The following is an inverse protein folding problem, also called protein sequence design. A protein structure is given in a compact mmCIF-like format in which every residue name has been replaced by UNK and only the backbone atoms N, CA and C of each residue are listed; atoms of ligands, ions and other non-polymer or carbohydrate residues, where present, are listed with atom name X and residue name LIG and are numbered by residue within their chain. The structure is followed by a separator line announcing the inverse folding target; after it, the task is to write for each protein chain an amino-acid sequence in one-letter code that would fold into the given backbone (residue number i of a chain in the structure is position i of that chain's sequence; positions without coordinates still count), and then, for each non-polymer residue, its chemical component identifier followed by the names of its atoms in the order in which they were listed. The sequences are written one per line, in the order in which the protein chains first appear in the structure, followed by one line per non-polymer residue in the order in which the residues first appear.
data_IF_855010397235
#
_entry.id   IF_855010397235
#
_cell.length_a   1.000
_cell.length_b   1.000
_cell.length_c   1.000
_cell.angle_alpha   90.00
_cell.angle_beta   90.00
_cell.angle_gamma   90.00
#
_symmetry.space_group_name_H-M   'P 1'
#
loop_
_entity.id
_entity.type
_entity.pdbx_description
1 polymer ?
#
# COMPACT_ATOMS: atom_id res chain seq x y z
N UNK A 1 5.68 14.32 -11.63
CA UNK A 1 5.21 13.30 -11.17
C UNK A 1 6.70 12.73 -11.76
N UNK A 2 7.59 12.10 -10.22
CA UNK A 2 8.93 11.72 -10.39
C UNK A 2 9.11 10.56 -11.90
N UNK A 3 10.04 11.17 -12.52
CA UNK A 3 10.19 9.60 -13.92
C UNK A 3 11.08 8.41 -13.03
N UNK A 4 10.92 8.33 -11.87
CA UNK A 4 11.93 7.18 -10.98
C UNK A 4 11.01 6.20 -11.26
N UNK A 5 12.02 4.93 -10.67
CA UNK A 5 11.68 3.50 -10.58
C UNK A 5 10.31 3.17 -9.64
N UNK A 6 9.59 4.29 -8.68
CA UNK A 6 8.49 3.44 -7.85
C UNK A 6 9.01 3.17 -6.89
N UNK A 7 8.66 2.38 -6.28
CA UNK A 7 8.34 1.83 -5.31
C UNK A 7 8.73 0.14 -5.12
N UNK A 8 9.20 -0.76 -4.68
CA UNK A 8 8.96 -1.94 -4.23
C UNK A 8 8.31 -3.09 -4.30
N UNK A 9 7.05 -2.10 -4.57
CA UNK A 9 5.73 -2.45 -4.69
C UNK A 9 5.12 -2.34 -5.81
N UNK A 10 5.03 -2.16 -6.68
CA UNK A 10 5.40 -1.81 -7.89
C UNK A 10 5.84 -2.60 -8.67
N UNK A 11 6.98 -3.16 -8.32
CA UNK A 11 7.85 -4.07 -9.17
C UNK A 11 6.78 -5.35 -9.47
N UNK A 12 6.82 -5.71 -10.60
CA UNK A 12 5.66 -6.69 -10.95
C UNK A 12 3.94 -6.18 -10.85
N UNK A 13 3.73 -5.02 -10.31
CA UNK A 13 2.39 -4.76 -10.42
C UNK A 13 1.59 -4.74 -10.76
N UNK A 14 1.82 -4.74 -12.19
CA UNK A 14 1.10 -4.54 -13.47
C UNK A 14 0.69 -5.92 -14.00
N UNK A 15 1.86 -6.83 -14.03
CA UNK A 15 1.32 -7.80 -14.55
C UNK A 15 0.23 -8.83 -13.42
N UNK A 16 0.44 -8.32 -11.90
CA UNK A 16 -0.42 -8.88 -10.86
C UNK A 16 -1.75 -8.03 -10.93
N UNK A 17 -1.96 -7.13 -11.23
CA UNK A 17 -2.93 -5.95 -11.90
C UNK A 17 -3.87 -6.73 -12.87
N UNK A 18 -3.10 -6.82 -13.69
CA UNK A 18 -3.91 -7.90 -15.03
C UNK A 18 -4.33 -9.36 -14.62
N UNK A 19 -4.17 -10.03 -13.45
CA UNK A 19 -4.31 -11.70 -13.14
C UNK A 19 -4.91 -11.02 -12.25
N UNK A 20 -4.96 -10.85 -11.41
CA UNK A 20 -5.97 -10.25 -10.28
C UNK A 20 -6.57 -9.37 -9.82
N UNK A 21 -6.77 -7.96 -10.14
CA UNK A 21 -7.57 -7.08 -9.74
C UNK A 21 -8.92 -6.82 -10.46
N UNK A 22 -9.65 -6.62 -9.00
CA UNK A 22 -11.05 -6.96 -9.56
C UNK A 22 -11.16 -8.66 -9.97
N UNK A 23 -10.82 -9.42 -9.98
CA UNK A 23 -11.18 -10.87 -9.91
C UNK A 23 -11.82 -11.52 -8.68
N UNK A 24 -13.41 -11.50 -8.64
CA UNK A 24 -13.49 -11.80 -7.74
C UNK A 24 -14.96 -13.47 -8.20
N UNK A 25 -14.42 -14.54 -7.54
CA UNK A 25 -15.20 -15.45 -7.83
C UNK A 25 -16.62 -15.46 -7.16
N UNK A 26 -16.83 -14.80 -6.76
CA UNK A 26 -17.91 -14.57 -6.00
C UNK A 26 -18.86 -13.19 -6.07
N UNK A 27 -20.07 -13.00 -5.60
CA UNK A 27 -21.12 -11.84 -5.97
C UNK A 27 -20.76 -10.54 -5.25
N UNK A 28 -20.35 -9.08 -5.61
CA UNK A 28 -19.61 -8.27 -5.26
C UNK A 28 -20.26 -7.35 -6.00
N UNK A 29 -20.78 -6.26 -4.80
CA UNK A 29 -21.81 -5.40 -5.56
C UNK A 29 -21.58 -3.71 -4.53
N UNK A 30 -20.76 -3.12 -5.49
CA UNK A 30 -20.22 -1.62 -5.16
C UNK A 30 -20.57 -0.84 -5.66
N UNK A 31 -21.08 0.62 -4.21
CA UNK A 31 -21.61 2.11 -4.96
C UNK A 31 -20.55 2.78 -4.34
N UNK A 32 -20.26 3.69 -4.95
CA UNK A 32 -19.46 4.90 -4.61
C UNK A 32 -20.16 6.15 -5.13
N UNK A 33 -20.26 6.95 -3.57
CA UNK A 33 -20.71 8.42 -3.78
C UNK A 33 -19.83 9.12 -3.81
N UNK A 34 -19.74 10.23 -4.58
CA UNK A 34 -19.31 11.70 -4.65
C UNK A 34 -19.71 12.64 -4.17
N UNK A 35 -19.16 13.50 -2.85
CA UNK A 35 -19.92 14.76 -2.74
C UNK A 35 -18.92 16.24 -2.98
N UNK A 36 -19.57 17.10 -3.22
CA UNK A 36 -19.17 17.84 -3.91
C UNK A 36 -17.95 18.54 -2.98
N UNK A 37 -18.14 18.54 -1.59
CA UNK A 37 -16.47 18.45 -0.91
C UNK A 37 -15.89 17.61 -0.86
N UNK A 38 -15.52 17.05 -1.70
CA UNK A 38 -14.76 16.04 -2.31
C UNK A 38 -14.37 14.61 -1.14
N UNK A 39 -15.16 14.02 -0.86
CA UNK A 39 -15.21 12.63 0.36
C UNK A 39 -16.16 11.90 -0.93
N UNK A 40 -15.30 10.78 -1.30
CA UNK A 40 -15.53 9.78 -1.89
C UNK A 40 -16.29 8.75 -0.70
N UNK A 41 -17.45 7.92 -1.19
CA UNK A 41 -17.91 6.99 -0.02
C UNK A 41 -17.93 5.76 -1.29
N UNK A 42 -17.40 4.49 -0.79
CA UNK A 42 -17.48 3.55 -1.14
C UNK A 42 -18.21 2.44 -0.52
N UNK A 43 -19.31 2.17 -1.04
CA UNK A 43 -19.89 0.63 -0.05
C UNK A 43 -19.79 -0.32 -0.45
N UNK A 44 -19.48 -1.49 -0.17
CA UNK A 44 -18.82 -2.81 -0.71
C UNK A 44 -19.46 -3.63 -0.01
N UNK A 45 -20.31 -4.44 -0.70
CA UNK A 45 -20.79 -5.91 -0.04
C UNK A 45 -20.63 -7.36 -0.74
N UNK A 46 -19.97 -8.09 -0.84
CA UNK A 46 -19.52 -9.24 -1.16
C UNK A 46 -20.23 -10.20 -0.50
N UNK A 47 -20.50 -11.29 -1.26
CA UNK A 47 -21.33 -12.65 -0.53
C UNK A 47 -20.34 -13.64 -1.00
N UNK A 48 -19.48 -13.96 -0.01
CA UNK A 48 -18.67 -15.68 -0.18
C UNK A 48 -19.34 -16.52 0.62
N UNK A 49 -20.06 -17.04 -0.38
CA UNK A 49 -20.80 -18.71 -0.21
C UNK A 49 -21.84 -18.26 0.97
N UNK A 50 -21.53 -18.81 2.19
CA UNK A 50 -23.07 -18.61 3.25
C UNK A 50 -22.68 -17.09 3.92
N UNK A 51 -21.65 -16.51 3.81
CA UNK A 51 -21.20 -15.33 4.81
C UNK A 51 -21.15 -14.13 3.56
N UNK A 52 -21.97 -12.90 4.57
CA UNK A 52 -22.06 -11.82 3.57
C UNK A 52 -20.94 -11.00 4.48
N UNK A 53 -20.19 -10.37 3.72
CA UNK A 53 -19.12 -9.60 4.38
C UNK A 53 -19.21 -7.97 3.43
N UNK A 54 -19.04 -7.14 4.46
CA UNK A 54 -19.84 -5.19 4.08
C UNK A 54 -18.62 -4.68 4.56
N UNK A 55 -18.02 -3.83 3.18
CA UNK A 55 -17.45 -2.87 4.01
C UNK A 55 -17.69 -1.55 3.68
N UNK A 56 -17.77 -0.29 4.32
CA UNK A 56 -18.06 1.23 4.10
C UNK A 56 -16.25 1.33 3.81
N UNK A 57 -15.92 2.24 2.83
CA UNK A 57 -14.65 3.12 2.56
C UNK A 57 -15.05 4.54 2.39
N UNK A 58 -14.94 5.55 3.38
CA UNK A 58 -14.66 6.79 3.58
C UNK A 58 -12.86 7.41 2.76
N UNK A 59 -13.07 7.86 1.97
CA UNK A 59 -12.24 8.96 1.34
C UNK A 59 -11.76 10.10 1.36
N UNK A 60 -11.51 10.93 2.43
CA UNK A 60 -11.75 12.75 2.02
C UNK A 60 -10.25 13.03 1.42
N UNK A 61 -10.04 13.66 0.39
CA UNK A 61 -9.03 14.35 0.18
C UNK A 61 -9.18 16.05 0.21
N UNK A 62 -8.40 16.64 1.01
CA UNK A 62 -8.02 18.35 1.06
C UNK A 62 -6.83 17.99 1.10
N UNK A 63 -6.53 18.74 -0.18
CA UNK A 63 -5.18 19.44 -0.61
C UNK A 63 -3.76 18.14 -0.72
N UNK A 64 -3.24 18.12 0.13
CA UNK A 64 -2.22 17.35 0.49
C UNK A 64 -2.40 16.22 1.11
N UNK A 65 -3.31 16.22 1.83
CA UNK A 65 -3.54 15.38 2.74
C UNK A 65 -5.07 14.19 2.59
N UNK A 66 -4.82 13.22 2.73
CA UNK A 66 -6.01 12.37 2.15
C UNK A 66 -6.21 11.33 3.77
N UNK A 67 -7.37 11.40 3.95
CA UNK A 67 -7.91 10.92 5.14
C UNK A 67 -8.94 9.37 4.79
N UNK A 68 -8.44 8.34 4.85
CA UNK A 68 -8.94 6.78 4.34
C UNK A 68 -9.41 6.71 5.94
N UNK A 69 -10.69 5.90 6.11
CA UNK A 69 -11.87 5.79 7.14
C UNK A 69 -12.15 4.32 6.52
N UNK A 70 -12.33 3.33 6.82
CA UNK A 70 -12.98 2.01 6.12
C UNK A 70 -13.36 1.29 7.80
N UNK A 71 -14.46 1.13 7.54
CA UNK A 71 -15.10 -0.12 8.55
C UNK A 71 -15.94 -1.44 7.28
N UNK A 72 -15.26 -2.32 8.27
CA UNK A 72 -15.57 -3.46 8.64
C UNK A 72 -17.22 -3.92 8.88
N UNK A 73 -17.43 -5.64 8.55
CA UNK A 73 -18.72 -6.16 9.49
C UNK A 73 -17.97 -6.09 10.47
N UNK A 74 -16.87 -6.90 11.29
CA UNK A 74 -16.29 -7.19 12.41
C UNK A 74 -16.12 -5.58 13.24
N UNK A 75 -16.33 -4.67 12.96
CA UNK A 75 -16.45 -3.58 13.89
C UNK A 75 -15.16 -3.11 13.73
N UNK A 76 -14.56 -3.48 13.03
CA UNK A 76 -12.95 -2.82 12.90
C UNK A 76 -13.15 -1.36 12.17
N UNK A 77 -12.22 -0.16 12.47
CA UNK A 77 -12.35 0.64 12.19
C UNK A 77 -10.65 1.06 11.72
N UNK A 78 -10.16 0.90 10.48
CA UNK A 78 -9.17 1.30 9.75
C UNK A 78 -9.06 2.51 9.53
N UNK A 79 -7.80 3.66 9.97
CA UNK A 79 -8.21 4.71 9.63
C UNK A 79 -6.72 5.27 8.98
N UNK A 80 -6.54 5.48 7.74
CA UNK A 80 -4.73 5.68 7.06
C UNK A 80 -5.22 7.24 7.25
N UNK A 81 -4.09 8.20 7.68
CA UNK A 81 -3.84 9.47 6.74
C UNK A 81 -2.51 9.07 6.41
N UNK A 82 -2.72 9.75 4.94
CA UNK A 82 -1.47 10.16 3.94
C UNK A 82 -1.47 11.64 3.99
N UNK A 83 -0.02 12.05 4.12
CA UNK A 83 0.29 13.49 4.08
C UNK A 83 0.93 13.59 2.61
N UNK A 84 0.98 13.59 1.22
CA UNK A 84 1.10 13.60 0.31
C UNK A 84 2.25 15.07 0.24
N UNK A 85 3.38 15.03 -0.29
CA UNK A 85 4.85 15.97 -0.56
C UNK A 85 5.13 17.12 0.87
N UNK A 86 5.04 16.57 2.26
CA UNK A 86 5.74 17.17 3.00
C UNK A 86 7.03 18.06 2.90
N UNK A 87 7.34 17.14 2.44
CA UNK A 87 8.98 17.58 0.80
C UNK A 87 9.04 16.80 -0.04
N UNK A 88 9.97 17.73 -0.76
CA UNK A 88 9.54 17.37 -2.58
C UNK A 88 10.26 15.69 -2.56
N UNK A 89 9.10 15.35 -3.12
CA UNK A 89 8.86 13.42 -3.38
C UNK A 89 8.99 12.89 -1.78
N UNK A 90 8.26 13.03 -0.89
CA UNK A 90 8.19 12.54 0.16
C UNK A 90 7.01 12.28 0.26
N UNK A 91 6.60 11.17 1.19
CA UNK A 91 4.91 11.08 1.43
C UNK A 91 4.77 9.98 2.68
N UNK A 92 4.16 10.55 3.21
CA UNK A 92 3.94 9.91 4.84
C UNK A 92 2.50 9.66 5.01
N UNK A 93 2.63 8.07 5.85
CA UNK A 93 1.25 7.52 6.18
C UNK A 93 1.14 7.27 7.26
N UNK A 94 0.19 7.43 7.75
CA UNK A 94 -0.37 6.97 9.20
C UNK A 94 -1.51 5.96 9.21
N UNK A 95 -1.25 4.82 10.10
CA UNK A 95 -2.42 4.04 9.54
C UNK A 95 -2.65 3.11 11.25
N UNK A 96 -3.77 3.24 11.62
CA UNK A 96 -3.82 2.01 13.11
C UNK A 96 -5.76 1.77 12.74
N UNK A 97 -6.03 0.38 13.40
CA UNK A 97 -6.99 0.15 13.60
C UNK A 97 -7.74 0.42 14.81
N UNK A 98 -8.97 0.40 14.90
CA UNK A 98 -10.13 0.80 16.36
C UNK A 98 -10.65 -0.83 16.50
N UNK A 99 -10.72 -1.32 17.84
CA UNK A 99 -9.75 -0.99 18.73
C UNK A 99 -8.85 -1.92 19.04
N UNK A 100 -7.99 -2.24 17.90
CA UNK A 100 -6.47 -2.89 18.26
C UNK A 100 -5.91 -1.68 18.36
N UNK A 101 -5.49 -1.17 19.87
CA UNK A 101 -4.61 -0.29 19.89
C UNK A 101 -3.14 -0.63 20.05
N UNK A 102 -2.71 -1.74 19.32
CA UNK A 102 -1.20 -2.09 18.81
C UNK A 102 -0.94 -2.30 17.36
N UNK A 103 -2.30 -1.66 16.97
CA UNK A 103 -1.92 -1.76 15.44
C UNK A 103 -1.61 -0.26 14.52
N UNK A 104 -1.05 0.38 15.29
CA UNK A 104 -0.41 1.66 14.70
C UNK A 104 0.59 1.54 13.69
N UNK A 105 0.84 2.11 12.98
CA UNK A 105 2.03 2.19 11.65
C UNK A 105 2.09 2.88 11.01
N UNK A 106 3.60 3.15 11.26
CA UNK A 106 4.00 4.99 10.30
C UNK A 106 4.79 4.35 8.98
N UNK A 107 4.21 4.79 8.13
CA UNK A 107 5.03 4.73 6.89
C UNK A 107 5.81 5.80 6.49
N UNK A 108 6.82 5.97 5.52
CA UNK A 108 7.85 7.34 5.20
C UNK A 108 8.09 6.26 3.45
N UNK A 109 7.57 7.12 2.59
CA UNK A 109 8.01 6.72 1.35
C UNK A 109 8.93 7.94 0.51
N UNK A 110 9.72 8.30 0.10
CA UNK A 110 10.42 8.86 -0.50
C UNK A 110 10.90 8.27 -2.28
N UNK A 111 10.09 8.83 -2.77
CA UNK A 111 10.15 9.10 -4.48
C UNK A 111 11.17 9.82 -4.65
N UNK A 112 12.76 9.40 -5.93
CA UNK A 112 13.30 10.38 -6.11
C UNK A 112 13.34 9.85 -7.56
N UNK A 113 14.00 10.74 -9.09
CA UNK A 113 14.53 10.56 -10.40
C UNK A 113 14.52 9.24 -10.58
N UNK A 114 15.53 8.55 -9.72
CA UNK A 114 16.22 7.42 -9.92
C UNK A 114 16.23 6.54 -8.87
N UNK A 115 15.89 6.41 -7.59
CA UNK A 115 15.70 5.80 -6.39
C UNK A 115 14.03 5.68 -5.73
N UNK A 116 13.43 5.29 -5.15
CA UNK A 116 12.56 5.08 -4.41
C UNK A 116 12.79 4.37 -3.01
N UNK A 117 12.62 5.05 -1.60
CA UNK A 117 12.51 4.22 -0.30
C UNK A 117 11.49 4.35 0.21
N UNK A 118 11.31 3.39 0.66
CA UNK A 118 9.92 2.98 1.54
C UNK A 118 10.23 2.12 2.69
N UNK A 119 10.13 3.26 4.13
CA UNK A 119 10.58 2.82 5.45
C UNK A 119 9.16 2.61 6.36
N UNK A 120 8.94 1.64 7.02
CA UNK A 120 7.84 1.87 8.08
C UNK A 120 7.83 0.97 8.78
N UNK A 121 7.10 1.14 10.32
CA UNK A 121 7.40 0.80 11.56
C UNK A 121 6.06 0.62 12.13
N UNK A 122 6.48 -0.66 12.95
CA UNK A 122 4.76 -0.45 13.78
C UNK A 122 4.65 0.33 15.04
N UNK A 123 3.62 1.07 15.70
CA UNK A 123 3.87 1.50 16.96
C UNK A 123 3.56 0.86 18.00
N UNK A 124 4.03 -0.55 17.91
CA UNK A 124 4.06 -1.37 18.89
C UNK A 124 5.27 -1.78 19.97
N UNK A 125 5.13 -2.44 20.93
CA UNK A 125 6.67 -2.58 22.31
C UNK A 125 7.01 -3.47 21.57
N UNK A 126 7.00 -3.88 20.72
CA UNK A 126 7.47 -5.11 19.26
C UNK A 126 7.74 -4.67 18.24
N UNK A 127 8.23 -3.69 17.66
CA UNK A 127 7.57 -2.94 16.22
C UNK A 127 8.31 -4.17 15.01
N UNK A 128 7.39 -4.18 14.52
CA UNK A 128 8.31 -4.35 12.63
C UNK A 128 8.72 -3.49 11.83
N UNK A 129 10.44 -3.30 11.91
CA UNK A 129 10.45 -1.96 10.82
C UNK A 129 10.83 -3.09 9.52
N UNK A 130 10.22 -2.69 8.55
CA UNK A 130 10.06 -2.73 6.53
C UNK A 130 10.88 -1.95 6.73
N UNK A 131 11.69 -2.05 5.88
CA UNK A 131 12.68 -1.09 4.28
C UNK A 131 12.68 -1.55 3.30
N UNK A 132 12.72 -0.61 2.28
CA UNK A 132 12.88 -1.28 0.86
C UNK A 132 13.13 -0.19 0.01
N UNK A 133 13.93 -0.74 -0.65
CA UNK A 133 14.67 -0.01 -1.72
C UNK A 133 14.39 -0.44 -2.95
N UNK A 134 13.84 0.84 -4.10
CA UNK A 134 14.61 0.70 -4.77
C UNK A 134 15.28 1.58 -6.08
N UNK A 135 16.37 0.94 -7.17
CA UNK A 135 17.06 2.16 -7.98
C UNK A 135 17.07 1.62 -9.11
N UNK A 136 17.38 2.79 -10.22
CA UNK A 136 17.15 2.65 -11.57
C UNK A 136 16.24 3.59 -11.89
N UNK A 137 15.80 3.33 -13.14
CA UNK A 137 15.77 4.45 -14.18
C UNK A 137 14.00 3.69 -14.51
N UNK A 138 12.67 4.30 -15.42
CA UNK A 138 11.79 3.73 -15.41
C UNK A 138 12.01 2.36 -16.68
N UNK A 139 13.33 2.33 -17.27
CA UNK A 139 13.13 1.13 -18.20
C UNK A 139 13.96 0.25 -17.41
N UNK A 140 14.64 0.02 -16.43
CA UNK A 140 15.39 -0.71 -15.72
C UNK A 140 15.17 -0.88 -14.21
N UNK A 141 14.73 -1.41 -13.19
CA UNK A 141 15.03 -1.44 -11.75
C UNK A 141 15.41 -2.09 -10.75
N UNK A 142 16.01 -1.76 -10.16
CA UNK A 142 16.14 -3.50 -9.20
C UNK A 142 16.16 -2.50 -8.13
N UNK A 143 15.34 -3.87 -6.66
CA UNK A 143 14.89 -3.51 -5.60
C UNK A 143 15.15 -4.51 -4.62
N UNK A 144 15.11 -3.93 -3.25
CA UNK A 144 14.77 -5.42 -2.21
C UNK A 144 13.44 -4.51 -1.18
N UNK A 145 13.24 -5.78 -0.20
CA UNK A 145 12.32 -5.63 0.87
C UNK A 145 12.74 -6.58 1.93
N UNK A 146 13.01 -5.50 3.18
CA UNK A 146 13.55 -5.92 3.97
C UNK A 146 12.57 -5.96 5.48
N UNK A 147 12.24 -7.06 5.95
CA UNK A 147 11.97 -6.85 7.37
C UNK A 147 12.55 -7.50 8.85
N UNK A 148 12.27 -6.59 9.59
CA UNK A 148 13.35 -6.71 10.42
C UNK A 148 12.29 -6.92 11.82
N UNK A 149 12.29 -8.06 12.58
CA UNK A 149 11.65 -8.12 14.06
C UNK A 149 12.50 -8.07 15.43
N UNK A 150 11.99 -6.97 15.83
CA UNK A 150 13.14 -6.01 17.07
C UNK A 150 12.64 -6.86 18.14
N UNK A 151 11.46 -8.24 18.57
CA UNK A 151 11.41 -9.10 19.81
C UNK A 151 12.72 -9.88 19.57
N UNK A 152 12.92 -10.59 18.49
CA UNK A 152 13.80 -11.77 18.21
C UNK A 152 15.10 -11.17 17.77
N UNK A 153 14.97 -9.81 17.54
CA UNK A 153 16.47 -9.51 16.96
C UNK A 153 16.89 -9.80 15.25
N UNK A 154 16.05 -10.34 14.59
CA UNK A 154 16.37 -11.27 12.97
C UNK A 154 15.53 -10.74 11.68
N UNK A 155 16.23 -10.81 10.96
CA UNK A 155 16.05 -10.24 9.57
C UNK A 155 14.80 -11.65 9.32
N UNK A 156 12.81 -10.97 9.12
CA UNK A 156 12.12 -11.99 9.14
C UNK A 156 12.05 -12.23 7.53
N UNK A 157 12.30 -11.16 6.80
CA UNK A 157 11.96 -11.33 5.30
C UNK A 157 12.96 -10.80 4.23
N UNK A 158 13.58 -11.44 3.54
CA UNK A 158 14.66 -10.76 2.38
C UNK A 158 13.82 -10.96 0.78
N UNK A 159 13.50 -9.55 0.83
CA UNK A 159 13.02 -10.14 -0.97
C UNK A 159 13.43 -9.29 -1.83
N UNK A 160 14.01 -9.38 -2.94
CA UNK A 160 14.27 -9.00 -4.19
C UNK A 160 13.87 -8.76 -5.45
N UNK A 161 13.77 -7.85 -6.27
CA UNK A 161 13.20 -7.70 -7.78
C UNK A 161 14.11 -7.14 -8.52
N UNK A 162 13.22 -7.38 -9.85
CA UNK A 162 13.55 -7.00 -10.88
C UNK A 162 12.67 -6.67 -12.11
N UNK A 163 12.75 -5.33 -12.02
CA UNK A 163 11.43 -4.70 -12.97
C UNK A 163 12.24 -4.17 -14.29
N UNK A 164 11.74 -4.78 -15.62
CA UNK A 164 12.08 -4.25 -17.18
C UNK A 164 11.16 -4.02 -17.75
N UNK A 165 11.00 -2.47 -17.89
CA UNK A 165 9.93 -1.78 -18.83
C UNK A 165 10.06 -1.68 -20.34
N UNK A 166 9.41 -2.27 -21.21
CA UNK A 166 9.83 -1.39 -22.66
C UNK A 166 8.45 -1.08 -23.10
N UNK A 167 8.14 -0.27 -24.22
CA UNK A 167 7.30 0.40 -24.82
C UNK A 167 5.73 -0.93 -24.89
N UNK A 168 6.26 -2.01 -25.19
CA UNK A 168 5.82 -3.55 -25.81
C UNK A 168 5.63 -4.23 -24.93
N UNK A 169 6.34 -4.42 -23.78
CA UNK A 169 6.95 -5.73 -22.86
C UNK A 169 7.06 -4.83 -21.46
N UNK A 170 6.12 -5.70 -20.42
CA UNK A 170 7.12 -5.41 -18.92
C UNK A 170 7.31 -6.85 -18.49
N UNK A 171 8.15 -6.98 -17.82
CA UNK A 171 8.66 -8.22 -17.35
C UNK A 171 9.22 -7.75 -15.69
N UNK A 172 9.07 -8.55 -14.81
CA UNK A 172 8.99 -8.59 -13.12
C UNK A 172 9.72 -9.71 -13.06
N UNK A 173 10.83 -9.95 -12.06
CA UNK A 173 11.52 -10.95 -11.44
C UNK A 173 11.39 -10.61 -10.31
N UNK A 174 10.97 -11.58 -8.77
CA UNK A 174 10.57 -11.60 -7.91
C UNK A 174 11.51 -12.49 -6.96
N UNK A 175 11.95 -12.43 -6.28
CA UNK A 175 12.71 -13.56 -5.05
C UNK A 175 12.06 -13.33 -3.88
N UNK A 176 11.37 -14.58 -3.44
CA UNK A 176 10.91 -14.01 -2.14
C UNK A 176 11.86 -15.08 -1.31
N UNK A 177 12.00 -14.67 -0.11
CA UNK A 177 12.42 -15.42 1.43
C UNK A 177 11.33 -15.57 2.51
#
# INVERSE_FOLDING_TARGET
MAKGPGLYTDIGKRARDLLFKDYHSDQKFTITTYSPTGVAITSSGIKKGELFVADVNTQLKNKNITTDLKVDTDSNLFTTVTVDEPAPGLKAIFSFRVPDQRSGKVELQYLHDYAGISTSVGLTPNPIVNFSGVVGTNALAVGTDLSFDTKIGELTKFNAGLNFTKADLIASLTVND
#
